data_IF_362592154747
#
_entry.id   IF_362592154747
#
_cell.length_a   1.000
_cell.length_b   1.000
_cell.length_c   1.000
_cell.angle_alpha   90.00
_cell.angle_beta   90.00
_cell.angle_gamma   90.00
#
_symmetry.space_group_name_H-M   'P 1'
#
loop_
_entity.id
_entity.type
_entity.pdbx_description
1 polymer ?
#
# COMPACT_ATOMS: atom_id res chain seq x y z
N UNK A 1 -12.99 6.13 18.58
CA UNK A 1 -12.86 6.00 17.21
C UNK A 1 -12.84 4.75 16.27
N UNK A 2 -13.44 4.64 15.45
CA UNK A 2 -13.78 3.36 14.67
C UNK A 2 -12.55 3.45 13.78
N UNK A 3 -11.63 3.42 13.45
CA UNK A 3 -10.85 3.62 12.57
C UNK A 3 -10.86 2.41 11.37
N UNK A 4 -11.51 2.43 10.32
CA UNK A 4 -12.10 1.36 9.74
C UNK A 4 -10.71 0.78 8.78
N UNK A 5 -10.59 -0.21 8.68
CA UNK A 5 -9.02 -0.83 8.38
C UNK A 5 -8.74 -0.45 6.95
N UNK A 6 -10.36 -0.31 5.86
CA UNK A 6 -10.48 0.06 4.56
C UNK A 6 -10.16 1.44 4.36
N UNK A 7 -9.68 2.39 5.57
CA UNK A 7 -9.42 4.08 4.99
C UNK A 7 -8.13 3.90 4.96
N UNK A 8 -7.46 3.05 6.15
CA UNK A 8 -6.27 3.44 6.53
C UNK A 8 -5.53 2.55 5.01
N UNK A 9 -6.38 1.25 4.38
CA UNK A 9 -5.22 0.79 3.19
C UNK A 9 -5.58 1.52 2.23
N UNK A 10 -6.17 2.10 2.00
CA UNK A 10 -6.42 3.59 0.03
C UNK A 10 -5.47 4.15 1.21
N UNK A 11 -5.07 4.82 2.19
CA UNK A 11 -4.32 5.92 2.55
C UNK A 11 -2.81 5.32 2.12
N UNK A 12 -2.40 4.05 2.49
CA UNK A 12 -1.09 3.55 2.39
C UNK A 12 -1.02 3.16 0.82
N UNK A 13 -2.28 2.76 -0.17
CA UNK A 13 -1.94 2.49 -1.51
C UNK A 13 -1.65 3.94 -1.90
N UNK A 14 -2.69 4.98 -1.89
CA UNK A 14 -2.14 6.43 -2.36
C UNK A 14 -0.66 7.08 -1.83
N UNK A 15 -0.18 7.13 -1.13
CA UNK A 15 1.13 7.63 -0.22
C UNK A 15 2.43 6.48 -1.46
N UNK A 16 2.46 5.18 -1.47
CA UNK A 16 2.70 4.00 -2.19
C UNK A 16 2.88 4.68 -3.56
N UNK A 17 1.76 5.06 -3.90
CA UNK A 17 1.52 5.16 -5.41
C UNK A 17 2.15 6.81 -5.93
N UNK A 18 2.48 7.87 -4.89
CA UNK A 18 3.09 9.05 -4.74
C UNK A 18 4.86 8.55 -5.06
N UNK A 19 5.15 7.74 -3.56
CA UNK A 19 6.33 7.17 -3.42
C UNK A 19 7.08 6.46 -4.90
N UNK A 20 6.22 6.20 -6.39
CA UNK A 20 6.48 5.77 -6.97
C UNK A 20 6.75 6.69 -8.00
N UNK A 21 5.41 7.44 -7.82
CA UNK A 21 5.85 8.73 -9.04
C UNK A 21 7.03 9.21 -8.66
N UNK A 22 7.44 9.98 -7.58
CA UNK A 22 9.12 10.08 -7.07
C UNK A 22 10.03 9.66 -7.38
N UNK A 23 9.95 7.78 -7.35
CA UNK A 23 11.19 7.02 -7.43
C UNK A 23 11.22 7.29 -9.47
N UNK A 24 10.05 7.63 -10.11
CA UNK A 24 10.34 7.79 -11.41
C UNK A 24 11.22 9.02 -11.65
N UNK A 25 10.81 10.43 -10.79
CA UNK A 25 11.08 11.15 -11.13
C UNK A 25 12.59 11.74 -10.52
N UNK A 26 12.99 10.82 -9.90
CA UNK A 26 14.10 10.58 -9.42
C UNK A 26 15.62 9.91 -10.11
N UNK A 27 15.27 8.85 -11.00
CA UNK A 27 15.69 8.55 -12.04
C UNK A 27 16.42 9.39 -13.08
N UNK A 28 17.68 10.17 -12.52
CA UNK A 28 18.36 10.92 -13.09
C UNK A 28 19.18 9.66 -14.15
N UNK A 29 20.71 9.38 -13.91
CA UNK A 29 21.96 9.19 -15.35
C UNK A 29 20.92 7.30 -15.25
N UNK A 30 20.59 6.19 -13.62
CA UNK A 30 20.28 5.08 -13.32
C UNK A 30 19.29 5.31 -12.72
N UNK A 31 18.55 3.77 -12.56
CA UNK A 31 17.47 3.35 -11.96
C UNK A 31 18.08 3.43 -10.30
N UNK A 32 19.43 2.61 -10.28
CA UNK A 32 20.03 2.13 -9.49
C UNK A 32 20.64 3.80 -8.17
N UNK A 33 20.19 4.89 -8.47
CA UNK A 33 20.71 6.41 -7.96
C UNK A 33 20.09 6.08 -6.40
N UNK A 34 20.78 6.07 -5.08
CA UNK A 34 20.25 5.97 -3.62
C UNK A 34 18.94 6.30 -3.42
N UNK A 35 18.60 7.50 -4.33
CA UNK A 35 17.38 8.44 -3.23
C UNK A 35 15.99 6.97 -4.11
N UNK A 36 16.35 6.52 -5.75
CA UNK A 36 15.33 6.20 -6.24
C UNK A 36 14.98 4.80 -5.19
N UNK A 37 16.06 3.92 -5.36
CA UNK A 37 15.82 3.11 -4.62
C UNK A 37 15.24 2.91 -3.26
N UNK A 38 15.96 4.01 -2.22
CA UNK A 38 15.08 4.39 -1.18
C UNK A 38 13.81 4.59 -1.57
N UNK A 39 13.07 4.99 -2.16
CA UNK A 39 11.74 5.65 -2.50
C UNK A 39 11.11 4.62 -3.16
N UNK A 40 11.98 3.35 -3.78
CA UNK A 40 11.23 2.04 -4.14
C UNK A 40 10.92 1.12 -2.95
N UNK A 41 11.90 1.26 -2.31
CA UNK A 41 11.89 0.61 -0.73
C UNK A 41 10.90 0.85 0.45
N UNK A 42 10.60 2.12 -0.07
CA UNK A 42 9.27 2.84 0.74
C UNK A 42 8.51 2.73 0.18
N UNK A 43 7.55 2.73 -1.22
CA UNK A 43 6.47 2.27 -1.75
C UNK A 43 6.32 0.81 -1.72
N UNK A 44 7.37 -0.08 -2.16
CA UNK A 44 7.08 -1.71 -1.60
C UNK A 44 6.37 -1.85 -0.34
N UNK A 45 7.02 -1.38 1.19
CA UNK A 45 6.60 -1.41 2.68
C UNK A 45 5.08 -0.86 2.17
N UNK A 46 4.82 0.17 2.09
CA UNK A 46 3.09 0.88 1.52
C UNK A 46 2.57 0.02 1.39
N UNK A 47 2.46 -0.42 -0.18
CA UNK A 47 1.81 -1.84 -1.10
C UNK A 47 1.43 -3.06 -0.03
N UNK A 48 2.86 -3.63 0.70
CA UNK A 48 2.62 -4.75 1.28
C UNK A 48 1.68 -4.09 2.38
N UNK A 49 1.79 -3.11 3.42
CA UNK A 49 0.61 -2.80 4.67
C UNK A 49 -0.68 -2.79 3.75
N UNK A 50 -1.01 -2.04 2.42
CA UNK A 50 -2.20 -2.03 2.11
C UNK A 50 -2.95 -3.60 1.37
N UNK A 51 -1.57 -4.16 1.12
CA UNK A 51 -2.17 -5.85 0.33
C UNK A 51 -2.87 -6.56 1.55
N UNK A 52 -1.82 -6.79 3.05
CA UNK A 52 -2.19 -7.33 4.22
C UNK A 52 -3.37 -6.27 4.72
N UNK A 53 -4.29 -5.15 4.31
CA UNK A 53 -5.12 -4.52 4.76
C UNK A 53 -6.46 -4.93 4.40
N UNK A 54 -6.65 -5.31 2.93
CA UNK A 54 -7.21 -5.37 1.83
C UNK A 54 -7.87 -6.88 2.37
N UNK A 55 -6.78 -7.91 2.26
CA UNK A 55 -6.81 -8.88 2.34
C UNK A 55 -7.86 -9.44 3.69
N UNK A 56 -7.43 -8.70 4.39
CA UNK A 56 -8.07 -8.66 6.59
C UNK A 56 -9.56 -7.85 5.99
N UNK A 57 -9.95 -7.25 5.08
CA UNK A 57 -11.30 -6.89 5.11
C UNK A 57 -11.75 -7.33 4.15
N UNK A 58 -11.20 -8.93 3.32
CA UNK A 58 -11.94 -9.57 2.08
C UNK A 58 -12.06 -10.81 3.23
N UNK A 59 -11.09 -10.88 4.41
CA UNK A 59 -11.67 -12.17 4.74
C UNK A 59 -12.86 -12.10 6.05
N UNK A 60 -12.90 -10.41 6.61
CA UNK A 60 -13.93 -10.22 7.83
C UNK A 60 -15.14 -10.26 7.01
N UNK A 61 -15.38 -9.79 5.45
CA UNK A 61 -16.24 -9.61 4.43
C UNK A 61 -16.87 -11.22 4.42
N UNK A 62 -16.17 -11.89 4.19
CA UNK A 62 -16.43 -13.31 3.73
C UNK A 62 -16.66 -14.09 5.31
N UNK A 63 -16.05 -13.74 6.02
CA UNK A 63 -16.77 -14.85 7.36
C UNK A 63 -18.35 -14.09 7.77
N UNK A 64 -18.12 -12.73 7.87
CA UNK A 64 -19.55 -12.08 7.91
C UNK A 64 -20.91 -12.78 7.21
N UNK A 65 -20.14 -13.17 6.05
CA UNK A 65 -21.23 -14.01 4.85
C UNK A 65 -21.63 -15.29 5.16
N UNK A 66 -20.40 -16.11 5.77
CA UNK A 66 -21.30 -16.84 6.40
C UNK A 66 -21.65 -17.75 7.69
N UNK A 67 -21.71 -16.36 8.34
CA UNK A 67 -22.77 -16.29 9.74
C UNK A 67 -23.84 -15.82 9.42
N UNK A 68 -24.61 -15.69 8.03
CA UNK A 68 -25.81 -14.64 7.77
C UNK A 68 -26.27 -15.96 6.82
N UNK A 69 -25.87 -17.36 6.68
CA UNK A 69 -26.15 -18.28 5.54
C UNK A 69 -26.76 -19.20 7.11
#
# INVERSE_FOLDING_TARGET
MRISPLMHAYLYLFIGLLFIYFAFEAIEDTVLNPLTIFLTVLATFDLGASYRLFKLHVKIKNKKKDQKK
#
